data_IF_148694149800
#
_entry.id   IF_148694149800
#
_cell.length_a   1.000
_cell.length_b   1.000
_cell.length_c   1.000
_cell.angle_alpha   90.00
_cell.angle_beta   90.00
_cell.angle_gamma   90.00
#
_symmetry.space_group_name_H-M   'P 1'
#
loop_
_entity.id
_entity.type
_entity.pdbx_description
1 polymer ?
#
# COMPACT_ATOMS: atom_id res chain seq x y z
N UNK A 1 -9.75 8.28 5.35
CA UNK A 1 -11.06 7.85 6.30
C UNK A 1 -11.39 9.23 6.69
N UNK A 2 -12.75 9.61 6.68
CA UNK A 2 -13.46 11.24 7.25
C UNK A 2 -13.15 10.78 8.81
N UNK A 3 -12.25 12.02 9.31
CA UNK A 3 -11.90 12.05 10.49
C UNK A 3 -13.41 12.06 11.40
N UNK A 4 -14.52 12.51 11.03
CA UNK A 4 -15.43 12.50 11.53
C UNK A 4 -16.79 11.37 11.92
N UNK A 5 -16.31 10.42 11.09
CA UNK A 5 -16.68 8.80 11.45
C UNK A 5 -15.59 7.90 11.87
N UNK A 6 -16.53 6.81 12.69
CA UNK A 6 -15.52 5.88 13.20
C UNK A 6 -15.65 4.78 11.85
N UNK A 7 -14.72 3.81 12.39
CA UNK A 7 -13.98 2.53 11.01
C UNK A 7 -15.40 2.08 10.73
N UNK A 8 -16.53 1.84 11.54
CA UNK A 8 -17.51 1.16 11.01
C UNK A 8 -18.62 1.80 10.51
N UNK A 9 -18.60 3.20 10.80
CA UNK A 9 -19.34 4.09 9.81
C UNK A 9 -18.90 4.60 9.02
N UNK A 10 -17.76 4.40 8.77
CA UNK A 10 -16.35 4.80 7.12
C UNK A 10 -16.62 2.78 6.22
N UNK A 11 -16.45 1.57 6.83
CA UNK A 11 -16.75 0.47 6.60
C UNK A 11 -18.19 0.55 5.98
N UNK A 12 -19.66 0.77 6.74
CA UNK A 12 -21.21 0.92 6.45
C UNK A 12 -21.66 1.84 5.08
N UNK A 13 -21.00 2.98 5.15
CA UNK A 13 -20.37 3.81 4.03
C UNK A 13 -20.22 3.02 2.47
N UNK A 14 -19.31 2.25 2.43
CA UNK A 14 -19.18 1.55 1.69
C UNK A 14 -19.95 0.15 1.25
N UNK A 15 -20.33 -0.30 2.28
CA UNK A 15 -21.51 -1.09 2.08
C UNK A 15 -22.60 -0.41 1.16
N UNK A 16 -23.23 0.55 1.67
CA UNK A 16 -24.11 1.22 1.60
C UNK A 16 -24.29 1.71 0.17
N UNK A 17 -23.22 2.06 -0.38
CA UNK A 17 -22.81 2.78 -1.38
C UNK A 17 -22.63 2.13 -2.90
N UNK A 18 -21.59 1.25 -2.37
CA UNK A 18 -20.62 0.66 -3.99
C UNK A 18 -20.94 -0.81 -3.44
N UNK A 19 -21.20 -1.34 -2.46
CA UNK A 19 -21.16 -3.47 -2.53
C UNK A 19 -21.69 -3.88 -1.22
N UNK A 20 -23.12 -3.73 -1.42
CA UNK A 20 -24.17 -4.22 -0.49
C UNK A 20 -23.73 -5.55 0.21
N UNK A 21 -23.31 -6.15 -0.89
CA UNK A 21 -22.60 -7.73 -0.29
C UNK A 21 -20.86 -7.63 0.12
N UNK A 22 -20.54 -6.58 0.38
CA UNK A 22 -19.64 -6.46 1.54
C UNK A 22 -19.03 -7.04 2.53
N UNK A 23 -18.12 -7.82 3.06
CA UNK A 23 -18.14 -8.81 4.23
C UNK A 23 -18.50 -7.72 5.00
N UNK A 24 -18.63 -8.72 6.48
CA UNK A 24 -19.25 -8.29 7.57
C UNK A 24 -18.31 -7.15 8.18
N UNK A 25 -17.47 -6.22 9.18
CA UNK A 25 -16.63 -5.32 9.15
C UNK A 25 -16.03 -5.91 10.18
N UNK A 26 -16.24 -7.08 11.10
CA UNK A 26 -15.50 -7.70 11.64
C UNK A 26 -15.01 -8.74 11.08
N UNK A 27 -14.80 -9.69 10.00
CA UNK A 27 -14.22 -10.05 9.02
C UNK A 27 -13.38 -9.21 8.53
N UNK A 28 -13.74 -8.13 7.84
CA UNK A 28 -12.50 -7.25 6.81
C UNK A 28 -11.64 -6.71 8.08
N UNK A 29 -11.98 -6.34 9.30
CA UNK A 29 -11.02 -5.77 10.48
C UNK A 29 -10.04 -7.23 10.63
N UNK A 30 -10.45 -8.08 10.68
CA UNK A 30 -9.81 -9.37 11.17
C UNK A 30 -8.39 -9.37 10.24
N UNK A 31 -9.05 -9.42 8.80
CA UNK A 31 -8.37 -9.65 7.56
C UNK A 31 -6.93 -8.89 7.63
N UNK A 32 -7.13 -7.58 8.25
CA UNK A 32 -6.62 -6.62 8.23
C UNK A 32 -5.66 -6.49 9.66
N UNK A 33 -5.83 -7.60 10.56
CA UNK A 33 -5.14 -8.00 11.59
C UNK A 33 -5.55 -6.37 12.74
N UNK A 34 -6.89 -6.12 12.91
CA UNK A 34 -7.61 -5.13 13.56
C UNK A 34 -8.60 -5.63 14.54
N UNK A 35 -8.18 -5.77 15.79
CA UNK A 35 -9.75 -6.23 16.97
C UNK A 35 -10.69 -5.56 16.21
N UNK A 36 -11.95 -6.17 16.54
CA UNK A 36 -13.50 -5.36 16.50
C UNK A 36 -13.67 -4.21 17.10
N UNK A 37 -12.67 -4.45 18.43
CA UNK A 37 -12.92 -2.97 19.28
C UNK A 37 -12.70 -1.20 18.08
N UNK A 38 -11.74 -1.56 17.69
CA UNK A 38 -11.23 -0.70 16.65
C UNK A 38 -12.77 0.11 15.69
N UNK A 39 -13.41 -1.01 15.49
CA UNK A 39 -14.64 -0.38 15.08
C UNK A 39 -15.32 1.04 15.18
N UNK A 40 -15.38 0.89 16.56
CA UNK A 40 -16.28 1.93 17.59
C UNK A 40 -15.02 3.18 17.32
N UNK A 41 -13.73 2.86 17.19
CA UNK A 41 -12.70 4.09 17.42
C UNK A 41 -12.83 5.19 16.23
N UNK A 42 -12.66 6.56 16.08
CA UNK A 42 -12.04 7.40 15.49
C UNK A 42 -10.66 7.41 14.90
N UNK A 43 -10.23 7.83 13.62
CA UNK A 43 -9.08 8.03 13.09
C UNK A 43 -8.05 8.31 14.38
N UNK A 44 -8.35 9.54 14.79
CA UNK A 44 -7.49 10.77 15.77
C UNK A 44 -7.28 9.75 16.73
N UNK A 45 -8.16 8.52 17.21
CA UNK A 45 -7.86 7.77 18.62
C UNK A 45 -7.10 6.32 18.31
N UNK A 46 -6.34 6.30 16.78
CA UNK A 46 -5.46 5.25 16.43
C UNK A 46 -4.04 5.66 15.96
N UNK A 47 -3.08 5.39 16.14
CA UNK A 47 -1.88 5.08 15.19
C UNK A 47 -1.97 5.24 13.80
N UNK A 48 -0.58 5.78 12.88
CA UNK A 48 -0.61 5.75 11.48
C UNK A 48 -0.83 4.07 10.80
N UNK A 49 -0.32 3.32 11.34
CA UNK A 49 -0.29 1.64 10.99
C UNK A 49 -1.86 1.36 11.03
N UNK A 50 -2.59 1.44 12.07
CA UNK A 50 -3.91 1.02 12.10
C UNK A 50 -4.78 1.96 11.95
N UNK A 51 -4.67 3.04 11.02
CA UNK A 51 -5.39 3.98 10.43
C UNK A 51 -5.25 3.36 9.03
N UNK A 52 -4.02 3.15 8.43
CA UNK A 52 -3.39 2.33 7.18
C UNK A 52 -4.11 0.74 6.90
N UNK A 53 -4.00 0.40 8.06
CA UNK A 53 -4.97 -1.09 8.18
C UNK A 53 -6.47 -0.93 7.80
N UNK A 54 -6.97 -0.04 8.30
CA UNK A 54 -8.58 0.67 8.54
C UNK A 54 -8.79 0.72 7.24
N UNK A 55 -7.81 1.87 6.47
CA UNK A 55 -7.96 1.98 4.79
C UNK A 55 -7.47 1.29 3.88
N UNK A 56 -7.00 -0.06 4.45
CA UNK A 56 -6.74 -1.24 3.09
C UNK A 56 -8.51 -1.79 3.58
N UNK A 57 -8.67 -2.16 4.71
CA UNK A 57 -9.74 -2.74 4.81
C UNK A 57 -11.10 -2.34 4.37
N UNK A 58 -11.50 -0.97 4.28
CA UNK A 58 -12.06 -0.06 3.64
C UNK A 58 -12.37 -0.31 2.07
N UNK A 59 -10.95 -0.50 1.24
CA UNK A 59 -10.78 -0.86 0.16
C UNK A 59 -10.99 -1.63 0.02
N UNK A 60 -10.79 -3.17 0.51
CA UNK A 60 -11.71 -4.23 0.49
C UNK A 60 -12.57 -4.56 0.10
N UNK A 61 -13.51 -3.91 1.28
CA UNK A 61 -14.79 -3.69 0.69
C UNK A 61 -15.47 -3.44 -0.04
N UNK A 62 -14.88 -3.19 -1.06
CA UNK A 62 -15.31 -2.25 -2.38
C UNK A 62 -15.06 -3.89 -3.70
N UNK A 63 -14.54 -5.20 -2.65
CA UNK A 63 -14.17 -6.39 -3.41
C UNK A 63 -13.43 -5.98 -4.63
N UNK A 64 -11.91 -5.14 -4.80
CA UNK A 64 -11.77 -4.65 -6.38
C UNK A 64 -10.48 -5.75 -6.97
N UNK A 65 -10.56 -5.33 -7.99
CA UNK A 65 -9.91 -6.74 -8.81
C UNK A 65 -7.99 -6.01 -8.69
N UNK A 66 -8.34 -4.52 -8.45
CA UNK A 66 -6.50 -4.03 -8.83
C UNK A 66 -6.83 -2.90 -7.39
N UNK A 67 -5.92 -2.95 -6.51
CA UNK A 67 -5.72 -1.43 -5.66
C UNK A 67 -4.49 -0.93 -5.95
N UNK A 68 -4.62 0.57 -5.99
CA UNK A 68 -3.75 1.52 -6.12
C UNK A 68 -3.46 2.05 -4.36
N UNK A 69 -1.87 1.73 -4.39
CA UNK A 69 -1.46 2.29 -3.50
C UNK A 69 -0.30 3.60 -3.65
N UNK A 70 -1.25 4.74 -3.39
CA UNK A 70 -0.31 5.92 -3.57
C UNK A 70 0.14 6.24 -2.32
N UNK A 71 1.53 6.31 -2.31
CA UNK A 71 2.40 6.86 -1.44
C UNK A 71 2.12 6.22 0.07
N UNK A 72 1.48 4.81 0.31
CA UNK A 72 0.59 4.63 1.44
C UNK A 72 1.51 4.33 2.76
N UNK A 73 2.78 4.27 2.34
CA UNK A 73 4.03 3.87 3.65
C UNK A 73 4.92 5.14 4.23
N UNK A 74 4.82 6.54 2.98
CA UNK A 74 5.53 7.46 3.43
C UNK A 74 5.21 8.01 4.85
N UNK A 75 4.53 8.24 5.24
CA UNK A 75 4.28 8.20 7.00
C UNK A 75 4.16 7.48 8.03
N UNK A 76 5.36 6.50 7.65
CA UNK A 76 5.23 5.48 8.87
C UNK A 76 6.70 4.85 9.24
N UNK A 77 6.77 4.78 10.11
CA UNK A 77 8.36 4.04 10.31
C UNK A 77 8.73 3.02 9.54
N UNK A 78 9.89 2.24 9.19
CA UNK A 78 10.50 1.13 8.74
C UNK A 78 9.60 -0.08 9.34
N UNK A 79 10.02 -0.14 10.22
CA UNK A 79 9.12 -1.49 11.16
C UNK A 79 7.65 -1.79 10.58
N UNK A 80 6.83 -0.51 10.70
CA UNK A 80 5.46 -0.50 10.31
C UNK A 80 5.28 -0.76 8.47
N UNK A 81 6.11 -0.07 8.29
CA UNK A 81 5.96 0.09 6.85
C UNK A 81 6.00 -1.50 6.15
N UNK A 82 7.47 -1.93 6.67
CA UNK A 82 7.55 -3.44 6.59
C UNK A 82 6.03 -4.60 6.74
N UNK A 83 6.04 -4.32 7.69
CA UNK A 83 4.10 -4.84 8.32
C UNK A 83 3.10 -4.89 7.52
N UNK A 84 2.84 -3.20 6.89
CA UNK A 84 2.13 -2.86 5.53
C UNK A 84 2.27 -3.69 4.53
N UNK A 85 3.31 -3.37 4.01
CA UNK A 85 3.57 -4.22 2.72
C UNK A 85 3.25 -5.84 2.75
N UNK A 86 3.75 -6.46 3.81
CA UNK A 86 3.66 -7.86 4.19
C UNK A 86 2.46 -8.15 4.08
N UNK A 87 1.17 -7.59 4.64
CA UNK A 87 0.02 -7.25 4.57
C UNK A 87 -0.44 -7.23 3.36
N UNK A 88 -0.38 -6.11 2.53
CA UNK A 88 -0.86 -5.84 1.45
C UNK A 88 -0.18 -7.47 0.20
N UNK A 89 0.68 -7.51 0.42
CA UNK A 89 0.94 -8.48 -0.61
C UNK A 89 0.27 -10.41 -0.31
N UNK A 90 0.33 -10.32 1.07
CA UNK A 90 -0.89 -11.69 1.51
C UNK A 90 -2.09 -11.09 0.88
N UNK A 91 -2.35 -9.94 1.52
CA UNK A 91 -4.19 -10.00 0.62
C UNK A 91 -4.73 -9.58 -0.90
N UNK A 92 -3.43 -9.26 -1.54
CA UNK A 92 -3.47 -9.46 -2.86
C UNK A 92 -3.43 -10.68 -3.49
N UNK A 93 -2.26 -11.71 -2.60
CA UNK A 93 -2.55 -13.16 -2.99
C UNK A 93 -3.80 -14.00 -3.05
N UNK A 94 -4.53 -13.66 -1.61
CA UNK A 94 -5.00 -14.28 -1.08
C UNK A 94 -6.81 -14.07 -1.81
N UNK A 95 -6.95 -12.86 -2.14
CA UNK A 95 -7.86 -12.21 -2.93
C UNK A 95 -7.65 -11.67 -4.31
N UNK A 96 -6.85 -12.62 -4.92
CA UNK A 96 -6.37 -12.68 -6.40
C UNK A 96 -6.49 -11.05 -6.84
N UNK A 97 -6.00 -10.22 -6.28
CA UNK A 97 -6.30 -8.53 -5.96
C UNK A 97 -4.98 -8.24 -7.43
N UNK A 98 -4.57 -7.38 -8.08
CA UNK A 98 -3.59 -6.88 -8.68
C UNK A 98 -3.60 -5.54 -7.50
N UNK A 99 -1.75 -5.05 -7.80
CA UNK A 99 -1.74 -4.23 -6.88
C UNK A 99 -0.97 -2.82 -7.55
N UNK A 100 -1.02 -1.95 -7.83
CA UNK A 100 -0.66 -0.55 -8.33
C UNK A 100 0.59 0.05 -6.96
N UNK A 101 1.56 -0.14 -7.24
CA UNK A 101 2.20 0.69 -5.92
C UNK A 101 3.10 1.53 -6.17
N UNK A 102 2.95 3.26 -5.98
CA UNK A 102 3.33 4.11 -6.06
C UNK A 102 4.13 4.73 -5.25
N UNK A 103 5.49 4.88 -5.40
CA UNK A 103 6.35 5.21 -4.30
C UNK A 103 7.51 5.54 -4.64
N UNK A 104 8.50 6.66 -3.91
CA UNK A 104 9.71 6.88 -4.18
C UNK A 104 10.76 6.47 -3.21
N UNK A 105 10.39 5.16 -2.80
CA UNK A 105 10.95 4.31 -2.19
C UNK A 105 11.38 3.27 -2.80
N UNK A 106 13.05 3.29 -3.73
CA UNK A 106 13.11 2.35 -4.48
C UNK A 106 13.51 1.18 -3.92
N UNK A 107 14.24 0.73 -2.81
CA UNK A 107 14.44 -0.40 -2.19
C UNK A 107 12.87 -1.40 -1.67
N UNK A 108 11.85 -0.50 -1.15
CA UNK A 108 11.12 -1.11 -0.90
C UNK A 108 10.12 -1.17 -2.71
N UNK A 109 10.14 -0.80 -3.39
CA UNK A 109 9.68 -1.31 -4.65
C UNK A 109 10.33 -2.28 -4.92
N UNK A 110 11.33 -2.46 -4.92
CA UNK A 110 12.82 -3.77 -5.35
C UNK A 110 12.26 -4.81 -4.52
N UNK A 111 11.93 -4.66 -3.09
CA UNK A 111 11.28 -6.49 -2.60
C UNK A 111 9.95 -6.55 -2.89
N UNK A 112 9.24 -5.67 -3.24
CA UNK A 112 7.38 -6.09 -3.25
C UNK A 112 7.18 -6.05 -4.69
N UNK A 113 7.41 -5.56 -5.64
CA UNK A 113 6.64 -5.32 -6.92
C UNK A 113 7.41 -6.39 -7.80
N UNK A 114 6.70 -6.74 -8.43
CA UNK A 114 7.41 -7.67 -10.47
C UNK A 114 7.70 -7.14 -11.25
N UNK A 115 7.05 -6.27 -10.89
CA UNK A 115 7.25 -4.96 -12.36
C UNK A 115 7.41 -3.56 -12.11
N UNK A 116 8.06 -2.70 -12.32
CA UNK A 116 8.69 -1.35 -12.45
C UNK A 116 8.38 -0.35 -13.22
N UNK A 117 7.87 1.00 -12.84
CA UNK A 117 8.05 1.47 -14.31
C UNK A 117 8.31 3.24 -13.49
N UNK A 118 9.70 3.48 -14.44
CA UNK A 118 10.23 5.08 -13.67
C UNK A 118 9.88 5.86 -14.30
N UNK A 119 9.37 6.77 -13.16
CA UNK A 119 7.99 8.14 -14.16
C UNK A 119 9.30 9.42 -13.77
N UNK A 120 9.81 10.20 -14.84
CA UNK A 120 10.05 11.22 -14.75
C UNK A 120 9.06 12.66 -15.86
N UNK A 121 9.06 13.78 -15.11
CA UNK A 121 8.41 15.01 -15.85
C UNK A 121 6.99 14.10 -16.23
N UNK A 122 6.13 13.50 -15.75
CA UNK A 122 4.72 13.18 -15.78
C UNK A 122 4.76 11.79 -17.29
N UNK A 123 6.20 11.73 -17.44
CA UNK A 123 6.38 10.52 -18.38
C UNK A 123 7.06 9.30 -17.88
N UNK A 124 7.10 7.97 -18.36
CA UNK A 124 7.49 6.87 -18.07
C UNK A 124 8.76 6.75 -19.44
N UNK A 125 9.55 6.33 -18.40
CA UNK A 125 11.29 6.77 -19.03
C UNK A 125 12.06 5.48 -19.04
N UNK A 126 11.37 4.68 -18.17
CA UNK A 126 11.92 2.80 -18.37
C UNK A 126 10.98 2.37 -17.76
N UNK A 127 10.44 0.71 -18.09
CA UNK A 127 9.64 -0.20 -17.54
C UNK A 127 10.63 -1.36 -17.65
N UNK A 128 10.04 -2.43 -16.89
CA UNK A 128 10.62 -3.70 -17.19
C UNK A 128 10.05 -4.40 -15.85
N UNK A 129 10.63 -5.60 -16.02
CA UNK A 129 10.78 -6.62 -14.50
C UNK A 129 11.60 -6.15 -13.36
N UNK A 130 11.15 -6.09 -12.21
CA UNK A 130 11.90 -5.09 -11.53
C UNK A 130 13.70 -5.85 -11.37
N UNK A 131 13.72 -6.80 -11.15
CA UNK A 131 14.84 -8.22 -11.12
C UNK A 131 15.79 -7.31 -12.14
N UNK A 132 15.18 -7.21 -13.51
CA UNK A 132 16.11 -6.87 -14.53
C UNK A 132 16.22 -4.89 -14.93
N UNK A 133 15.48 -4.90 -14.35
CA UNK A 133 16.08 -3.54 -14.31
C UNK A 133 16.64 -2.60 -13.42
N UNK A 134 16.86 -3.15 -12.15
CA UNK A 134 17.45 -3.10 -10.70
C UNK A 134 19.00 -3.33 -11.04
N UNK A 135 19.32 -4.91 -12.24
CA UNK A 135 20.67 -5.12 -12.17
C UNK A 135 21.11 -4.10 -13.40
N UNK A 136 20.51 -3.84 -14.19
CA UNK A 136 20.93 -3.12 -15.58
C UNK A 136 19.99 -2.43 -16.08
N UNK A 137 19.79 -1.57 -15.35
CA UNK A 137 19.31 0.33 -15.77
C UNK A 137 19.72 0.83 -17.16
N UNK A 138 18.66 1.36 -18.10
CA UNK A 138 19.12 1.34 -19.66
C UNK A 138 18.99 3.10 -19.75
N UNK A 139 18.03 3.67 -19.14
CA UNK A 139 18.00 4.92 -19.00
C UNK A 139 18.75 6.22 -17.95
N UNK A 140 19.13 6.91 -18.60
CA UNK A 140 20.09 7.70 -17.46
C UNK A 140 19.73 7.86 -16.24
N UNK A 141 18.75 8.52 -16.32
CA UNK A 141 17.71 8.97 -15.13
C UNK A 141 17.58 8.05 -13.54
N UNK A 142 16.66 6.69 -14.35
CA UNK A 142 17.20 5.39 -13.54
C UNK A 142 18.72 5.19 -13.18
N UNK A 143 19.85 5.10 -13.74
CA UNK A 143 20.93 4.48 -13.48
C UNK A 143 21.25 5.68 -12.64
N UNK A 144 21.04 7.17 -12.41
CA UNK A 144 21.27 7.85 -11.34
C UNK A 144 20.37 8.03 -10.06
N UNK A 145 18.83 7.67 -10.50
CA UNK A 145 18.13 7.08 -9.13
C UNK A 145 19.14 6.14 -8.38
N UNK A 146 19.25 4.99 -8.66
CA UNK A 146 19.83 3.82 -8.57
C UNK A 146 21.13 3.96 -7.74
N UNK A 147 22.16 5.18 -8.54
CA UNK A 147 23.38 5.44 -7.38
C UNK A 147 22.86 6.11 -6.54
N UNK A 148 22.00 6.99 -6.39
CA UNK A 148 21.80 7.94 -5.15
C UNK A 148 21.69 6.62 -3.75
N UNK A 149 21.26 5.46 -4.33
CA UNK A 149 20.64 4.74 -2.93
C UNK A 149 21.74 3.44 -1.96
N UNK A 150 22.36 3.41 -3.61
CA UNK A 150 23.76 2.31 -3.21
C UNK A 150 24.66 3.45 -2.40
N UNK A 151 24.34 4.53 -2.97
CA UNK A 151 25.87 5.63 -1.66
C UNK A 151 25.22 6.06 -0.57
N UNK A 152 23.79 5.70 -0.31
CA UNK A 152 23.39 5.47 1.52
C UNK A 152 23.64 4.07 2.05
N UNK A 153 23.72 3.09 1.32
CA UNK A 153 23.73 1.54 2.00
C UNK A 153 25.30 1.34 2.38
N UNK A 154 26.28 2.29 1.61
CA UNK A 154 27.38 2.17 1.84
C UNK A 154 28.47 3.43 3.04
N UNK A 155 27.58 3.97 3.43
CA UNK A 155 27.72 4.77 4.22
C UNK A 155 27.43 4.93 5.55
N UNK A 156 26.83 3.67 6.05
CA UNK A 156 26.70 3.10 7.05
C UNK A 156 28.07 2.05 7.54
#
# INVERSE_FOLDING_TARGET
IRDRYTIEQSLNEVRKHLNPNALENHFLLQEVGLDISFANKYPYEMSGGECQRAAIARALACDPKVLLCDEITSALDVITQEKICGLLTHLCHQHHISAIFVSHDLPLVSNLCDRVMIMKDGKVVEEGKTKDLMRNPQHPYTKELLRHILKLETAE
#
